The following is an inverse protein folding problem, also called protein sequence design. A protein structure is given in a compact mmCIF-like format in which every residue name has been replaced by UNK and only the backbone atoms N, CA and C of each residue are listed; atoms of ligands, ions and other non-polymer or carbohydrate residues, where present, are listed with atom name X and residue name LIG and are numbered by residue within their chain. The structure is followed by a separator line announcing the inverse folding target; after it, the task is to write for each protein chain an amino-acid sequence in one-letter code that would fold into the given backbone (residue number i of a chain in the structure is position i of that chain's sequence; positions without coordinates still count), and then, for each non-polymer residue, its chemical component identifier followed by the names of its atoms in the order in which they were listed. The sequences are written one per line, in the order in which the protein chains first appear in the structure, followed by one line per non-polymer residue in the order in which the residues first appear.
data_IF_366442923425
#
_entry.id   IF_366442923425
#
_cell.length_a   1.000
_cell.length_b   1.000
_cell.length_c   1.000
_cell.angle_alpha   90.00
_cell.angle_beta   90.00
_cell.angle_gamma   90.00
#
_symmetry.space_group_name_H-M   'P 1'
#
loop_
_entity.id
_entity.type
_entity.pdbx_description
1 polymer ?
#
# COMPACT_ATOMS: atom_id res chain seq x y z
N UNK A 1 -6.87 -14.83 0.28
CA UNK A 1 -6.30 -15.42 1.43
C UNK A 1 -6.45 -14.10 2.57
N UNK A 2 -7.50 -14.21 4.19
CA UNK A 2 -7.12 -13.71 5.01
C UNK A 2 -6.58 -13.59 5.75
N UNK A 3 -5.23 -12.66 5.68
CA UNK A 3 -4.17 -12.72 6.82
C UNK A 3 -4.57 -13.28 8.32
N UNK A 4 -3.98 -13.76 9.14
CA UNK A 4 -4.07 -14.19 10.60
C UNK A 4 -3.54 -13.32 11.06
N UNK A 5 -2.57 -12.20 10.62
CA UNK A 5 -1.54 -11.26 11.56
C UNK A 5 -2.89 -10.02 11.55
N UNK A 6 -2.61 -9.37 12.63
CA UNK A 6 -3.18 -8.18 13.00
C UNK A 6 -3.14 -7.19 12.08
N UNK A 7 -3.61 -5.86 12.07
CA UNK A 7 -3.58 -5.07 11.74
C UNK A 7 -2.63 -3.74 12.67
N UNK A 8 -1.73 -3.56 12.67
CA UNK A 8 -0.53 -2.43 12.88
C UNK A 8 -0.41 -1.46 12.35
N UNK A 9 0.19 -0.66 13.26
CA UNK A 9 0.86 1.34 11.94
C UNK A 9 1.67 0.76 11.01
N UNK A 10 1.04 1.94 10.31
CA UNK A 10 1.26 2.16 8.63
C UNK A 10 1.21 0.73 7.99
N UNK A 11 0.21 -0.15 8.11
CA UNK A 11 -0.48 -0.73 7.32
C UNK A 11 -1.33 -0.55 6.63
N UNK A 12 -1.79 -0.93 5.18
CA UNK A 12 -2.55 0.02 4.56
C UNK A 12 -3.96 -1.07 4.28
N UNK A 13 -4.76 -0.86 4.55
CA UNK A 13 -6.13 -1.42 4.72
C UNK A 13 -7.21 -0.90 3.73
N UNK A 14 -8.16 -2.31 2.97
CA UNK A 14 -9.18 -1.50 2.36
C UNK A 14 -10.29 -1.32 3.12
N UNK A 15 -11.49 -0.52 2.88
CA UNK A 15 -12.71 -0.02 3.51
C UNK A 15 -13.85 -0.96 2.99
N UNK A 16 -14.66 -1.54 2.87
CA UNK A 16 -15.79 -1.78 2.46
C UNK A 16 -17.12 -1.21 3.32
N UNK A 17 -17.79 0.10 2.41
CA UNK A 17 -19.15 0.43 2.78
C UNK A 17 -20.22 -0.30 1.69
N UNK A 18 -21.32 -0.83 2.50
CA UNK A 18 -22.17 -1.53 2.06
C UNK A 18 -21.93 -3.01 1.03
N UNK A 19 -20.76 -3.11 1.39
CA UNK A 19 -20.09 -4.71 0.85
C UNK A 19 -19.55 -4.35 -0.30
N UNK A 20 -19.18 -2.58 -0.39
CA UNK A 20 -18.08 -2.64 -1.81
C UNK A 20 -17.43 -1.93 -1.31
N UNK A 21 -16.16 -2.27 -2.21
CA UNK A 21 -14.86 -1.56 -1.93
C UNK A 21 -15.07 -0.01 -1.87
N UNK A 22 -14.60 0.35 -0.94
CA UNK A 22 -14.82 2.09 -0.94
C UNK A 22 -13.73 3.00 -1.00
N UNK A 23 -12.76 2.98 -0.02
CA UNK A 23 -11.26 3.43 -0.11
C UNK A 23 -10.40 2.89 0.26
N UNK A 24 -9.17 2.87 -0.20
CA UNK A 24 -7.80 2.52 0.32
C UNK A 24 -7.51 3.69 1.91
N UNK A 25 -6.81 3.12 3.00
CA UNK A 25 -6.73 3.94 4.25
C UNK A 25 -5.09 3.54 4.63
N UNK A 26 -4.21 4.25 4.71
CA UNK A 26 -3.13 3.74 6.00
C UNK A 26 -3.59 4.33 7.49
N UNK A 27 -2.82 3.09 7.95
CA UNK A 27 -3.11 3.49 9.78
C UNK A 27 -2.13 4.27 10.50
N UNK A 28 -2.48 5.11 10.89
CA UNK A 28 -1.52 6.00 11.17
C UNK A 28 -0.91 6.38 12.65
N UNK A 29 -2.30 5.46 13.55
CA UNK A 29 -1.79 5.45 15.12
C UNK A 29 -2.93 4.78 16.09
N UNK A 30 -2.59 4.42 16.81
CA UNK A 30 -3.95 3.38 17.84
C UNK A 30 -3.87 4.45 19.22
N UNK A 31 -4.91 4.82 19.85
CA UNK A 31 -4.89 5.63 21.16
C UNK A 31 -5.48 4.77 21.97
N UNK A 32 -5.60 4.32 22.85
CA UNK A 32 -6.87 3.97 23.49
C UNK A 32 -7.91 4.90 24.38
N UNK A 33 -9.48 4.37 23.64
CA UNK A 33 -10.22 5.05 24.15
C UNK A 33 -10.88 5.36 25.93
N UNK A 34 -11.40 5.76 26.70
CA UNK A 34 -11.91 5.97 27.83
C UNK A 34 -12.86 4.20 27.95
N UNK A 35 -13.37 3.94 26.90
CA UNK A 35 -14.25 2.59 26.76
C UNK A 35 -12.79 1.76 26.63
N UNK A 36 -12.94 0.91 27.89
CA UNK A 36 -11.96 -0.69 27.71
C UNK A 36 -12.42 -1.03 26.12
N UNK A 37 -11.11 -1.51 25.62
CA UNK A 37 -11.04 -2.58 24.41
C UNK A 37 -11.38 -1.63 23.13
N UNK A 38 -11.36 -0.55 23.28
CA UNK A 38 -11.87 0.69 22.16
C UNK A 38 -10.49 1.69 22.08
N UNK A 39 -10.10 2.05 20.83
CA UNK A 39 -9.12 3.00 20.50
C UNK A 39 -9.59 3.85 19.79
N UNK A 40 -9.28 4.66 19.71
CA UNK A 40 -8.95 5.83 19.02
C UNK A 40 -7.92 5.69 17.48
N UNK A 41 -8.55 5.48 16.74
CA UNK A 41 -7.62 5.02 15.25
C UNK A 41 -7.60 5.76 14.28
N UNK A 42 -6.19 6.43 14.42
CA UNK A 42 -6.02 7.63 12.92
C UNK A 42 -5.94 7.08 11.89
N UNK A 43 -6.49 7.34 11.00
CA UNK A 43 -6.78 6.55 9.07
C UNK A 43 -6.35 8.18 8.41
N UNK A 44 -5.53 7.45 7.67
CA UNK A 44 -5.36 8.49 6.33
C UNK A 44 -5.70 7.70 5.29
N UNK A 45 -6.66 8.30 4.79
CA UNK A 45 -7.41 7.98 3.47
C UNK A 45 -6.70 8.09 1.97
N UNK A 46 -6.17 7.36 1.08
CA UNK A 46 -5.85 7.43 0.07
C UNK A 46 -6.48 8.09 -0.79
N UNK A 47 -7.11 9.09 -1.26
CA UNK A 47 -7.92 9.84 -2.13
C UNK A 47 -7.29 10.91 -2.46
N UNK A 48 -7.77 11.73 -3.44
CA UNK A 48 -7.41 13.27 -3.93
C UNK A 48 -8.32 13.94 -3.82
N UNK A 49 -8.61 14.92 -2.73
CA UNK A 49 -6.78 15.32 -1.68
C UNK A 49 -6.67 14.20 -0.66
N UNK A 50 -5.94 14.10 -0.45
CA UNK A 50 -5.63 12.82 0.89
C UNK A 50 -6.77 13.71 2.36
N UNK A 51 -7.22 12.31 2.94
CA UNK A 51 -8.17 12.89 4.18
C UNK A 51 -7.42 12.43 5.53
N UNK A 52 -7.04 12.77 6.38
CA UNK A 52 -7.26 12.21 7.63
C UNK A 52 -8.25 12.14 8.70
N UNK A 53 -8.54 10.86 9.30
CA UNK A 53 -9.90 10.82 10.09
C UNK A 53 -9.12 9.81 11.28
N UNK A 54 -10.34 10.27 12.32
CA UNK A 54 -9.84 9.37 13.35
C UNK A 54 -11.45 8.71 14.21
N UNK A 55 -10.86 7.17 14.20
CA UNK A 55 -12.09 6.41 14.12
C UNK A 55 -12.10 5.75 15.61
N UNK A 56 -13.38 5.44 16.28
CA UNK A 56 -13.14 4.65 17.36
C UNK A 56 -13.84 3.46 17.10
N UNK A 57 -12.63 2.38 17.50
CA UNK A 57 -12.55 0.98 16.38
C UNK A 57 -12.36 -0.11 17.76
N UNK A 58 -12.94 -1.17 17.78
CA UNK A 58 -12.39 -2.18 18.41
C UNK A 58 -11.54 -2.96 17.19
N UNK A 59 -10.56 -4.20 17.97
CA UNK A 59 -9.31 -4.69 18.06
C UNK A 59 -9.92 -5.60 16.93
N UNK A 60 -11.31 -6.44 17.27
CA UNK A 60 -12.15 -7.06 16.33
C UNK A 60 -12.77 -6.63 14.97
N UNK A 61 -12.87 -5.53 14.76
CA UNK A 61 -13.28 -4.51 14.22
C UNK A 61 -12.17 -4.06 13.18
N UNK A 62 -11.45 -3.38 13.49
CA UNK A 62 -10.03 -3.33 13.02
C UNK A 62 -9.66 -4.44 11.97
N UNK A 63 -9.56 -5.40 12.46
CA UNK A 63 -8.91 -6.70 12.15
C UNK A 63 -10.09 -7.85 11.15
N UNK A 64 -11.33 -7.22 10.56
CA UNK A 64 -12.15 -7.18 9.89
C UNK A 64 -13.75 -7.83 10.41
N UNK A 65 -13.91 -7.96 11.61
CA UNK A 65 -15.02 -7.97 11.99
C UNK A 65 -16.21 -6.97 11.36
N UNK A 66 -17.24 -7.30 10.42
CA UNK A 66 -18.27 -6.39 10.37
C UNK A 66 -18.74 -5.58 11.20
N UNK A 67 -18.76 -4.32 11.21
CA UNK A 67 -20.02 -3.30 12.38
C UNK A 67 -20.80 -2.52 11.42
N UNK A 68 -21.48 -1.40 11.60
CA UNK A 68 -22.36 -0.30 11.35
C UNK A 68 -21.46 1.18 11.37
N UNK A 69 -21.68 2.04 10.92
CA UNK A 69 -21.54 3.29 11.32
C UNK A 69 -23.04 4.17 10.58
N UNK A 70 -23.72 4.28 11.34
CA UNK A 70 -25.09 5.08 11.37
C UNK A 70 -26.01 4.09 10.66
N UNK A 71 -25.64 3.04 10.90
CA UNK A 71 -26.45 2.04 10.37
C UNK A 71 -26.25 1.36 8.79
N UNK A 72 -24.97 2.25 8.30
CA UNK A 72 -24.45 1.82 7.05
C UNK A 72 -23.30 0.36 7.71
N UNK A 73 -23.33 -0.76 6.68
CA UNK A 73 -22.45 -1.77 7.15
C UNK A 73 -20.76 -1.41 6.88
N UNK A 74 -19.99 -1.68 7.38
CA UNK A 74 -18.61 -1.28 7.37
C UNK A 74 -17.91 -2.72 7.87
N UNK A 75 -16.64 -3.09 6.83
CA UNK A 75 -15.83 -4.17 6.64
C UNK A 75 -14.22 -3.49 6.80
N UNK A 76 -13.58 -3.67 7.59
CA UNK A 76 -11.92 -3.21 7.12
C UNK A 76 -11.62 -4.75 6.59
N UNK A 77 -10.12 -4.68 5.79
CA UNK A 77 -9.81 -5.45 5.12
C UNK A 77 -8.44 -5.56 5.12
N UNK A 78 -7.16 -6.01 5.88
CA UNK A 78 -5.95 -5.87 5.65
C UNK A 78 -5.33 -6.07 3.98
N UNK A 79 -4.70 -4.70 3.38
CA UNK A 79 -3.80 -5.22 2.27
C UNK A 79 -2.73 -5.66 2.55
N UNK A 80 -2.12 -7.16 1.93
CA UNK A 80 -1.08 -7.62 1.45
C UNK A 80 -0.28 -7.16 0.52
N UNK A 81 1.34 -6.51 0.48
CA UNK A 81 2.12 -6.56 -0.25
C UNK A 81 2.38 -7.71 -1.08
N UNK A 82 1.99 -8.21 -2.25
CA UNK A 82 2.34 -9.26 -3.15
C UNK A 82 3.42 -9.67 -3.21
N UNK A 83 4.19 -10.93 -2.64
CA UNK A 83 5.73 -11.42 -3.16
C UNK A 83 6.21 -11.18 -4.02
N UNK A 84 7.11 -10.15 -4.44
CA UNK A 84 8.17 -9.78 -5.76
C UNK A 84 8.62 -11.17 -6.20
N UNK A 85 8.16 -11.80 -6.95
CA UNK A 85 8.73 -13.04 -7.61
C UNK A 85 10.25 -12.07 -7.91
N UNK A 86 10.97 -11.67 -6.74
CA UNK A 86 12.79 -11.76 -7.62
C UNK A 86 12.99 -13.11 -8.42
N UNK A 87 12.75 -13.04 -9.83
CA UNK A 87 13.84 -13.84 -10.75
C UNK A 87 15.12 -13.38 -10.27
N UNK A 88 15.74 -14.07 -9.80
CA UNK A 88 17.09 -13.91 -8.89
C UNK A 88 18.05 -14.52 -10.84
N UNK A 89 17.82 -13.63 -11.74
CA UNK A 89 19.22 -13.57 -12.75
C UNK A 89 20.12 -12.70 -12.55
N UNK A 90 21.16 -13.63 -11.59
CA UNK A 90 22.30 -13.33 -11.40
C UNK A 90 22.95 -14.74 -10.77
N UNK A 91 23.01 -15.65 -11.94
CA UNK A 91 23.88 -16.13 -12.52
C UNK A 91 24.93 -15.64 -13.55
N UNK A 92 25.71 -14.84 -13.52
CA UNK A 92 27.08 -14.78 -14.17
C UNK A 92 28.16 -14.91 -13.06
N UNK A 93 28.78 -16.50 -13.21
CA UNK A 93 29.43 -16.52 -12.01
C UNK A 93 30.59 -15.66 -12.85
N UNK A 94 31.55 -15.90 -11.31
CA UNK A 94 32.87 -15.57 -11.48
C UNK A 94 33.88 -15.30 -12.58
N UNK A 95 34.36 -14.42 -12.83
CA UNK A 95 35.40 -14.05 -13.27
C UNK A 95 36.44 -12.54 -12.74
N UNK A 96 37.08 -13.10 -12.50
CA UNK A 96 38.36 -12.49 -11.27
C UNK A 96 39.03 -10.92 -12.95
N UNK A 97 39.44 -10.04 -12.64
CA UNK A 97 39.50 -8.50 -13.23
C UNK A 97 40.68 -8.31 -13.44
N UNK A 98 40.54 -8.18 -14.94
CA UNK A 98 41.59 -7.11 -16.10
C UNK A 98 41.03 -6.00 -16.85
N UNK A 99 41.90 -5.52 -16.32
CA UNK A 99 41.95 -3.95 -16.88
C UNK A 99 43.23 -3.65 -17.12
N UNK A 100 44.03 -2.62 -18.33
CA UNK A 100 42.35 -2.15 -19.40
C UNK A 100 43.31 -1.60 -20.82
N UNK A 101 42.77 -2.08 -21.95
CA UNK A 101 42.96 -1.02 -22.92
C UNK A 101 41.96 -0.43 -23.83
N UNK A 102 42.06 1.09 -24.56
CA UNK A 102 41.23 1.41 -25.48
C UNK A 102 40.26 2.27 -25.81
N UNK A 103 39.81 3.68 -25.54
CA UNK A 103 39.00 4.73 -25.64
C UNK A 103 37.86 4.72 -26.51
N UNK A 104 36.62 5.72 -26.20
CA UNK A 104 35.54 5.44 -26.48
C UNK A 104 35.05 5.20 -27.72
N UNK A 105 34.08 4.30 -28.24
CA UNK A 105 33.03 4.90 -29.54
C UNK A 105 31.73 5.12 -29.24
N UNK A 106 31.35 6.14 -29.21
CA UNK A 106 29.83 6.57 -29.26
C UNK A 106 28.99 5.55 -29.82
N UNK A 107 27.99 5.21 -28.80
CA UNK A 107 27.03 4.81 -29.43
C UNK A 107 25.59 4.92 -28.98
N UNK A 108 24.60 5.47 -29.32
CA UNK A 108 23.12 6.00 -29.09
C UNK A 108 22.52 5.72 -28.04
N UNK A 109 22.08 6.79 -27.23
CA UNK A 109 20.90 6.79 -26.44
C UNK A 109 20.22 6.52 -27.29
N UNK A 110 18.84 6.00 -27.29
CA UNK A 110 17.30 6.04 -27.74
C UNK A 110 16.37 6.82 -27.06
N UNK A 111 16.38 8.22 -27.30
CA UNK A 111 15.35 9.10 -26.46
C UNK A 111 13.82 8.63 -27.17
N UNK A 112 12.70 8.21 -26.36
CA UNK A 112 12.01 8.39 -27.10
C UNK A 112 11.04 9.19 -26.72
N UNK A 113 10.80 10.28 -27.48
CA UNK A 113 9.72 11.35 -27.21
C UNK A 113 8.73 10.64 -27.18
N UNK A 114 7.73 11.23 -26.31
CA UNK A 114 6.42 11.61 -26.25
C UNK A 114 5.75 12.91 -27.06
N UNK A 115 5.26 12.13 -28.33
CA UNK A 115 3.96 13.26 -29.11
C UNK A 115 3.23 13.29 -28.02
N UNK A 116 2.88 15.03 -28.30
CA UNK A 116 1.84 15.42 -27.51
C UNK A 116 1.16 15.58 -28.87
N UNK A 117 -0.25 14.58 -28.63
CA UNK A 117 -1.41 14.94 -29.81
C UNK A 117 -1.95 16.19 -29.43
N UNK A 118 -2.19 16.97 -30.34
CA UNK A 118 -2.86 17.86 -30.64
C UNK A 118 -3.97 17.72 -31.91
N UNK A 119 -5.26 17.69 -31.67
CA UNK A 119 -5.44 17.83 -32.62
C UNK A 119 -7.10 18.63 -32.21
N UNK A 120 -7.07 19.49 -33.69
CA UNK A 120 -8.22 20.52 -34.24
C UNK A 120 -8.94 21.35 -32.87
#
# INVERSE_FOLDING_TARGET
MHSSDPVVEKDLILVHIDNKPAFFARVEEFVADHKPRWWHVKLLILQVPPVVTTWILRKEQINGEPFTMGGTPVRIEKVLVPEETHTSEEDHGEAEPEQPDEEPKQGKARILSLGSDKKE
#
